data_IF_942544204590
#
_entry.id   IF_942544204590
#
_cell.length_a   1.000
_cell.length_b   1.000
_cell.length_c   1.000
_cell.angle_alpha   90.00
_cell.angle_beta   90.00
_cell.angle_gamma   90.00
#
_symmetry.space_group_name_H-M   'P 1'
#
loop_
_entity.id
_entity.type
_entity.pdbx_description
1 polymer ?
#
# COMPACT_ATOMS: atom_id res chain seq x y z
N UNK A 1 -14.24 -24.66 -49.84
CA UNK A 1 -14.32 -25.78 -48.96
C UNK A 1 -13.16 -25.01 -47.93
N UNK A 2 -12.76 -24.52 -47.83
CA UNK A 2 -11.94 -23.99 -46.54
C UNK A 2 -12.76 -23.42 -45.24
N UNK A 3 -13.45 -22.73 -45.81
CA UNK A 3 -14.14 -21.83 -44.27
C UNK A 3 -14.50 -22.71 -43.15
N UNK A 4 -15.04 -24.13 -43.51
CA UNK A 4 -15.59 -24.89 -42.65
C UNK A 4 -14.27 -25.80 -41.86
N UNK A 5 -12.88 -25.77 -42.21
CA UNK A 5 -11.71 -26.04 -41.38
C UNK A 5 -11.59 -24.99 -40.57
N UNK A 6 -11.38 -23.43 -40.59
CA UNK A 6 -11.51 -22.85 -40.02
C UNK A 6 -12.14 -22.72 -38.67
N UNK A 7 -13.22 -22.54 -38.87
CA UNK A 7 -14.57 -22.60 -37.83
C UNK A 7 -14.25 -23.74 -37.32
N UNK A 8 -13.56 -25.03 -37.47
CA UNK A 8 -13.74 -26.35 -37.00
C UNK A 8 -12.25 -26.49 -36.01
N UNK A 9 -11.21 -25.33 -36.55
CA UNK A 9 -9.72 -24.96 -35.33
C UNK A 9 -10.37 -24.31 -34.25
N UNK A 10 -11.26 -22.90 -34.53
CA UNK A 10 -11.63 -22.27 -33.70
C UNK A 10 -12.81 -22.67 -32.82
N UNK A 11 -13.29 -23.38 -32.96
CA UNK A 11 -13.79 -24.56 -31.97
C UNK A 11 -12.98 -25.10 -31.01
N UNK A 12 -12.03 -25.55 -31.65
CA UNK A 12 -10.93 -26.33 -30.88
C UNK A 12 -9.94 -25.80 -29.62
N UNK A 13 -10.13 -24.70 -30.12
CA UNK A 13 -8.90 -23.57 -29.02
C UNK A 13 -9.98 -22.69 -27.94
N UNK A 14 -11.66 -23.01 -27.97
CA UNK A 14 -12.39 -22.67 -27.12
C UNK A 14 -12.05 -24.08 -26.21
N UNK A 15 -11.56 -24.16 -25.62
CA UNK A 15 -11.99 -24.90 -24.46
C UNK A 15 -12.93 -24.47 -23.83
N UNK A 16 -14.18 -24.06 -23.90
CA UNK A 16 -15.42 -24.06 -22.78
C UNK A 16 -15.61 -24.78 -21.48
N UNK A 17 -14.81 -24.25 -19.96
CA UNK A 17 -15.34 -25.10 -18.99
C UNK A 17 -16.22 -24.40 -18.52
N UNK A 18 -17.25 -25.23 -19.28
CA UNK A 18 -18.81 -24.70 -18.16
C UNK A 18 -18.66 -25.38 -16.77
N UNK A 19 -18.80 -24.36 -15.76
CA UNK A 19 -18.63 -25.26 -14.56
C UNK A 19 -20.27 -25.20 -13.83
N UNK A 20 -20.79 -26.37 -13.78
CA UNK A 20 -21.85 -26.40 -13.37
C UNK A 20 -21.97 -26.40 -11.78
N UNK A 21 -23.06 -25.12 -11.59
CA UNK A 21 -22.82 -24.75 -9.84
C UNK A 21 -22.65 -25.72 -9.08
N UNK A 22 -21.20 -24.95 -8.56
CA UNK A 22 -21.00 -25.31 -6.93
C UNK A 22 -21.22 -23.84 -6.79
N UNK A 23 -22.14 -24.29 -5.36
CA UNK A 23 -21.05 -22.84 -4.34
C UNK A 23 -20.22 -22.96 -3.97
N UNK A 24 -19.41 -21.72 -3.67
CA UNK A 24 -17.82 -21.80 -3.56
C UNK A 24 -17.86 -21.30 -1.99
N UNK A 25 -18.29 -22.60 -1.43
CA UNK A 25 -18.27 -22.25 0.15
C UNK A 25 -16.60 -22.23 0.55
N UNK A 26 -16.22 -20.91 0.98
CA UNK A 26 -14.79 -21.14 1.52
C UNK A 26 -14.71 -21.73 2.99
N UNK A 27 -15.15 -21.94 3.21
CA UNK A 27 -15.21 -22.67 4.51
C UNK A 27 -15.45 -24.47 4.45
N UNK A 28 -14.67 -24.83 4.57
CA UNK A 28 -14.28 -26.38 4.85
C UNK A 28 -14.30 -27.40 2.94
N UNK A 29 -12.71 -27.65 2.70
CA UNK A 29 -12.56 -28.40 2.00
C UNK A 29 -12.76 -27.92 0.56
N UNK A 30 -12.58 -26.73 -0.22
CA UNK A 30 -12.08 -26.44 -1.69
C UNK A 30 -10.76 -26.76 -2.11
N UNK A 31 -11.22 -28.15 -3.03
CA UNK A 31 -9.93 -28.20 -4.14
C UNK A 31 -9.57 -27.04 -4.70
N UNK A 32 -8.50 -26.64 -4.63
CA UNK A 32 -7.85 -25.40 -5.53
C UNK A 32 -7.89 -26.04 -6.55
N UNK A 33 -8.73 -25.83 -7.83
CA UNK A 33 -8.15 -25.66 -8.99
C UNK A 33 -6.61 -25.54 -9.53
N UNK A 34 -5.57 -26.24 -9.43
CA UNK A 34 -4.47 -25.69 -10.39
C UNK A 34 -4.03 -26.51 -11.46
N UNK A 35 -3.88 -26.13 -12.79
CA UNK A 35 -3.57 -26.39 -14.12
C UNK A 35 -1.90 -26.33 -14.33
N UNK A 36 -1.32 -27.13 -14.85
CA UNK A 36 -0.05 -26.96 -15.02
C UNK A 36 -0.08 -27.17 -16.95
N UNK A 37 0.59 -26.23 -17.24
CA UNK A 37 1.09 -25.96 -18.70
C UNK A 37 2.11 -26.92 -18.98
N UNK A 38 2.42 -26.69 -20.31
CA UNK A 38 3.57 -27.16 -20.99
C UNK A 38 4.49 -26.85 -20.94
N UNK A 39 4.95 -25.99 -20.00
CA UNK A 39 6.03 -25.47 -19.64
C UNK A 39 6.55 -25.47 -18.10
N UNK A 40 5.86 -26.47 -17.17
CA UNK A 40 5.88 -26.20 -15.52
C UNK A 40 5.12 -26.10 -15.11
N UNK A 41 4.39 -24.79 -15.51
CA UNK A 41 4.02 -23.65 -15.10
C UNK A 41 2.77 -23.96 -14.27
N UNK A 42 2.30 -23.25 -13.02
CA UNK A 42 1.14 -23.72 -12.36
C UNK A 42 0.53 -22.29 -12.38
N UNK A 43 -1.06 -22.68 -13.08
CA UNK A 43 -2.21 -22.09 -12.74
C UNK A 43 -3.08 -21.95 -11.98
N UNK A 44 -3.66 -21.16 -11.32
CA UNK A 44 -5.00 -21.15 -10.30
C UNK A 44 -5.96 -20.46 -10.83
N UNK A 45 -7.23 -21.33 -11.14
CA UNK A 45 -8.18 -20.65 -11.25
C UNK A 45 -8.74 -20.69 -9.70
N UNK A 46 -9.66 -19.34 -9.33
CA UNK A 46 -10.00 -18.74 -8.44
C UNK A 46 -11.19 -18.10 -8.93
N UNK A 47 -12.52 -18.15 -7.83
CA UNK A 47 -13.59 -17.10 -8.34
C UNK A 47 -13.01 -15.67 -8.25
N UNK A 48 -13.94 -14.90 -9.43
CA UNK A 48 -13.76 -13.59 -9.34
C UNK A 48 -13.58 -12.75 -8.24
N UNK A 49 -14.55 -12.92 -6.82
CA UNK A 49 -14.78 -12.63 -5.64
C UNK A 49 -13.77 -12.92 -4.84
N UNK A 50 -13.43 -14.00 -4.90
CA UNK A 50 -12.07 -14.44 -3.84
C UNK A 50 -11.12 -13.37 -4.51
N UNK A 51 -10.36 -13.31 -5.85
CA UNK A 51 -9.73 -12.75 -6.13
C UNK A 51 -9.96 -11.00 -5.07
N UNK A 52 -11.24 -10.32 -5.89
CA UNK A 52 -11.32 -8.84 -5.39
C UNK A 52 -11.42 -9.21 -3.42
N UNK A 53 -11.86 -10.10 -3.11
CA UNK A 53 -11.61 -10.09 -1.28
C UNK A 53 -10.01 -10.07 -1.39
N UNK A 54 -9.16 -10.59 -2.10
CA UNK A 54 -8.21 -10.47 -1.60
C UNK A 54 -7.04 -9.14 -2.09
N UNK A 55 -7.43 -9.32 -2.78
CA UNK A 55 -6.94 -7.45 -3.72
C UNK A 55 -7.65 -6.61 -2.83
N UNK A 56 -8.58 -6.18 -2.26
CA UNK A 56 -9.12 -5.25 -1.12
C UNK A 56 -8.25 -5.52 -0.20
N UNK A 57 -7.86 -6.88 0.92
CA UNK A 57 -7.83 -6.54 1.77
C UNK A 57 -5.94 -6.99 1.93
N UNK A 58 -5.31 -6.82 0.77
CA UNK A 58 -3.99 -6.22 0.55
C UNK A 58 -3.75 -4.87 0.46
N UNK A 59 -4.84 -3.89 -0.38
CA UNK A 59 -5.00 -2.50 -0.60
C UNK A 59 -4.76 -2.02 0.88
N UNK A 60 -6.31 -2.54 1.67
CA UNK A 60 -6.31 -2.32 3.18
C UNK A 60 -4.87 -2.67 4.01
N UNK A 61 -4.18 -3.54 4.23
CA UNK A 61 -2.96 -4.16 4.40
C UNK A 61 -1.55 -2.74 4.26
N UNK A 62 -1.65 -2.52 3.05
CA UNK A 62 -0.95 -1.60 2.62
C UNK A 62 -1.04 0.14 2.70
N UNK A 63 -2.47 0.24 2.90
CA UNK A 63 -2.84 1.79 3.56
C UNK A 63 -2.66 1.80 4.93
N UNK A 64 -2.67 0.40 5.73
CA UNK A 64 -2.68 0.32 7.29
C UNK A 64 -1.52 0.92 7.25
N UNK A 65 -0.64 0.10 7.35
CA UNK A 65 1.18 -0.37 7.46
C UNK A 65 1.78 1.63 6.73
N UNK A 66 1.06 2.04 5.63
CA UNK A 66 1.71 3.21 4.94
C UNK A 66 1.19 4.27 6.42
N UNK A 67 -0.11 4.74 6.79
CA UNK A 67 -0.10 5.77 7.86
C UNK A 67 0.32 5.37 9.16
N UNK A 68 0.52 4.05 9.69
CA UNK A 68 1.76 3.88 10.90
C UNK A 68 3.02 4.21 10.45
N UNK A 69 3.47 4.05 9.58
CA UNK A 69 4.65 4.41 9.25
C UNK A 69 5.19 6.00 9.36
N UNK A 70 3.82 6.88 8.35
CA UNK A 70 3.93 8.07 8.76
C UNK A 70 3.83 8.65 10.04
N UNK A 71 2.72 7.95 10.79
CA UNK A 71 2.16 8.18 12.04
C UNK A 71 3.58 8.34 12.75
N UNK A 72 4.38 7.25 12.92
CA UNK A 72 5.78 7.03 13.89
C UNK A 72 6.99 7.87 13.45
N UNK A 73 6.95 8.51 11.82
CA UNK A 73 7.52 9.37 11.32
C UNK A 73 7.54 10.67 11.94
N UNK A 74 5.88 10.95 12.08
CA UNK A 74 5.92 12.43 12.98
C UNK A 74 6.13 12.56 13.92
N UNK A 75 5.51 11.46 15.02
CA UNK A 75 5.72 11.44 16.23
C UNK A 75 7.57 11.38 16.43
N UNK A 76 8.52 11.09 15.46
CA UNK A 76 10.19 11.69 16.02
C UNK A 76 10.09 12.88 16.15
N UNK A 77 9.35 14.00 15.69
CA UNK A 77 9.85 15.80 15.62
C UNK A 77 8.84 16.38 16.43
N UNK A 78 8.13 15.24 17.50
CA UNK A 78 7.46 15.62 18.57
C UNK A 78 6.12 17.02 18.06
N UNK A 79 5.40 16.34 17.30
CA UNK A 79 4.25 17.45 17.01
C UNK A 79 3.54 18.34 18.04
N UNK A 80 3.43 19.64 18.21
CA UNK A 80 2.20 20.51 19.14
C UNK A 80 0.76 19.92 18.61
N UNK A 81 0.31 19.99 18.08
CA UNK A 81 -0.97 19.30 17.36
C UNK A 81 -0.31 18.44 16.14
N UNK A 82 -1.07 17.23 16.68
CA UNK A 82 -0.64 16.02 15.92
C UNK A 82 -1.99 15.98 14.41
N UNK A 83 -3.13 16.37 14.70
CA UNK A 83 -4.22 16.62 13.66
C UNK A 83 -3.50 17.32 12.54
N UNK A 84 -3.07 18.66 12.90
CA UNK A 84 -2.73 19.71 12.05
C UNK A 84 -1.49 19.20 11.22
N UNK A 85 -0.52 18.97 12.01
CA UNK A 85 1.07 18.35 11.43
C UNK A 85 0.34 17.51 10.42
N UNK A 86 -0.57 16.29 10.50
CA UNK A 86 -1.06 15.17 9.83
C UNK A 86 -1.48 15.52 8.19
N UNK A 87 -2.18 16.82 8.82
CA UNK A 87 -2.96 17.26 7.35
C UNK A 87 -2.17 18.16 6.39
N UNK A 88 -0.84 19.04 7.04
CA UNK A 88 -0.10 19.43 6.01
C UNK A 88 0.80 18.62 5.88
N UNK A 89 1.23 17.48 6.78
CA UNK A 89 2.59 16.56 5.63
C UNK A 89 1.66 15.43 4.81
N UNK A 90 0.53 15.14 4.89
CA UNK A 90 -0.69 14.53 3.92
C UNK A 90 -0.42 15.69 2.67
N UNK A 91 -0.73 16.70 2.68
CA UNK A 91 -1.09 17.30 1.61
C UNK A 91 0.27 17.71 0.63
N UNK A 92 1.54 18.21 1.56
CA UNK A 92 3.15 18.26 1.18
C UNK A 92 3.04 16.42 0.18
N UNK A 93 3.01 15.60 0.80
CA UNK A 93 2.86 14.09 0.64
C UNK A 93 2.43 14.02 -1.33
N UNK A 94 0.71 14.40 -0.99
CA UNK A 94 0.11 14.37 -2.24
C UNK A 94 0.97 14.80 -3.37
N UNK A 95 1.20 16.33 -3.38
CA UNK A 95 1.74 17.15 -3.69
C UNK A 95 3.43 16.46 -4.31
N UNK A 96 3.87 15.85 -3.85
CA UNK A 96 5.07 14.89 -4.05
C UNK A 96 5.25 14.13 -4.91
N UNK A 97 6.04 13.97 -5.90
CA UNK A 97 6.59 12.99 -7.41
C UNK A 97 7.15 12.14 -6.68
N UNK A 98 7.57 11.66 -5.26
CA UNK A 98 8.48 10.54 -4.51
C UNK A 98 7.91 9.78 -4.41
N UNK A 99 8.44 8.21 -4.44
CA UNK A 99 7.81 6.94 -3.82
C UNK A 99 7.61 7.41 -2.65
N UNK A 100 6.33 7.32 -2.28
CA UNK A 100 6.00 7.25 -0.83
C UNK A 100 5.94 6.39 0.37
N UNK A 101 6.00 5.17 -0.81
CA UNK A 101 6.48 3.47 0.03
C UNK A 101 8.12 3.71 0.54
N UNK A 102 8.65 3.84 0.68
CA UNK A 102 10.17 4.17 1.47
C UNK A 102 10.14 5.34 2.17
N UNK A 103 10.81 4.52 3.92
CA UNK A 103 10.78 5.00 5.03
C UNK A 103 11.93 6.11 5.21
N UNK A 104 12.78 5.91 4.28
CA UNK A 104 13.30 7.22 3.97
C UNK A 104 13.13 8.43 3.14
N UNK A 105 11.96 8.24 2.32
CA UNK A 105 11.29 9.60 1.37
C UNK A 105 10.49 10.03 2.73
N UNK A 106 10.23 8.76 3.76
CA UNK A 106 8.75 9.72 4.51
C UNK A 106 9.61 10.54 5.47
N UNK A 107 10.73 10.04 6.13
CA UNK A 107 11.61 11.21 7.04
C UNK A 107 11.98 12.21 6.06
N UNK A 108 12.32 12.25 5.03
CA UNK A 108 12.65 13.27 4.04
C UNK A 108 11.64 14.53 4.31
N UNK A 109 10.55 14.10 3.86
CA UNK A 109 9.30 14.89 3.50
C UNK A 109 8.74 15.57 5.15
N UNK A 110 8.74 14.72 6.29
CA UNK A 110 8.30 15.62 7.73
C UNK A 110 9.56 15.99 8.11
N UNK A 111 10.70 15.73 7.66
CA UNK A 111 11.74 17.08 7.59
C UNK A 111 11.74 18.18 7.43
N UNK A 112 11.19 18.47 6.05
CA UNK A 112 11.12 19.23 5.34
C UNK A 112 9.50 19.97 5.58
N UNK A 113 8.76 19.19 6.30
CA UNK A 113 7.42 20.23 6.71
C UNK A 113 7.68 20.97 7.79
N UNK A 114 8.84 20.32 9.11
CA UNK A 114 9.40 21.09 10.37
C UNK A 114 10.60 22.58 9.32
N UNK A 115 11.41 22.20 8.61
CA UNK A 115 11.31 23.49 7.78
C UNK A 115 10.35 24.49 8.04
N UNK A 116 9.67 24.11 6.95
CA UNK A 116 8.31 25.27 6.40
C UNK A 116 7.75 25.64 7.08
N UNK A 117 7.24 25.17 8.44
CA UNK A 117 6.63 25.09 9.31
C UNK A 117 6.86 24.65 11.17
N UNK A 118 7.54 25.24 11.26
CA UNK A 118 8.49 24.93 12.11
C UNK A 118 7.61 25.15 13.51
N UNK A 119 6.59 26.12 13.54
CA UNK A 119 5.64 26.24 14.65
C UNK A 119 4.32 25.22 14.97
N UNK A 120 4.46 24.11 13.91
CA UNK A 120 3.93 22.67 14.15
C UNK A 120 4.30 21.72 15.08
N UNK A 121 5.78 21.78 15.37
CA UNK A 121 6.80 20.73 16.28
C UNK A 121 7.20 21.81 17.27
N UNK A 122 7.66 20.62 18.53
CA UNK A 122 8.29 21.27 19.22
C UNK A 122 9.28 21.37 19.25
N UNK A 123 10.24 22.35 19.64
CA UNK A 123 11.77 22.96 19.54
C UNK A 123 12.12 22.95 21.07
N UNK A 124 12.94 21.62 21.45
CA UNK A 124 13.43 21.42 22.81
C UNK A 124 14.43 22.39 23.49
N UNK A 125 14.97 22.77 22.01
CA UNK A 125 16.49 23.70 22.07
C UNK A 125 15.26 25.30 22.82
N UNK A 126 14.43 25.15 23.33
CA UNK A 126 13.32 26.49 23.70
C UNK A 126 12.95 26.32 25.12
N UNK A 127 13.39 25.08 25.62
CA UNK A 127 13.07 24.42 27.11
C UNK A 127 14.31 24.24 27.97
N UNK A 128 15.51 23.98 27.03
CA UNK A 128 16.36 23.77 27.65
C UNK A 128 17.18 25.13 28.25
N UNK A 129 16.82 25.01 29.75
CA UNK A 129 17.70 26.49 30.04
C UNK A 129 19.15 26.76 29.78
N UNK A 130 19.53 27.46 28.69
CA UNK A 130 20.76 28.20 28.20
C UNK A 130 21.56 28.33 29.41
N UNK A 131 23.04 27.61 29.34
CA UNK A 131 23.93 27.15 29.99
C UNK A 131 24.18 28.59 30.16
N UNK A 132 24.43 28.77 32.24
CA UNK A 132 25.05 30.00 32.64
C UNK A 132 25.23 30.62 31.83
N UNK A 133 25.30 32.35 30.87
CA UNK A 133 26.63 33.41 30.73
C UNK A 133 27.09 33.65 31.97
N UNK A 134 28.20 32.91 31.81
CA UNK A 134 29.41 33.52 32.23
C UNK A 134 29.16 34.77 32.36
N UNK A 135 28.92 35.80 32.92
CA UNK A 135 29.45 37.11 33.01
C UNK A 135 30.63 37.32 34.16
N UNK A 136 31.94 37.11 33.34
CA UNK A 136 32.79 37.82 33.44
C UNK A 136 33.04 38.88 33.86
N UNK A 137 32.76 39.65 35.02
CA UNK A 137 33.05 40.91 35.17
C UNK A 137 34.52 41.11 35.52
#
# INVERSE_FOLDING_TARGET
MEEKNIIKQIKDLSKQVSFYGGNFDLDAHSKKLVLEDKNDNLHAVVPLETLNRILNALKEAKEESFQLKLEKAIWKYVPIDFADTWAVVMNELENSNEDIMSDKNLNKIVKNVKKKHPNLFLNLDDFLPGEVRHISR
#
